data_IF_168687520979
#
_entry.id   IF_168687520979
#
_cell.length_a   1.000
_cell.length_b   1.000
_cell.length_c   1.000
_cell.angle_alpha   90.00
_cell.angle_beta   90.00
_cell.angle_gamma   90.00
#
_symmetry.space_group_name_H-M   'P 1'
#
loop_
_entity.id
_entity.type
_entity.pdbx_description
1 polymer ?
#
# COMPACT_ATOMS: atom_id res chain seq x y z
N UNK A 1 29.95 5.62 -15.95
CA UNK A 1 30.06 7.27 -15.22
C UNK A 1 29.32 7.20 -14.07
N UNK A 2 28.70 7.22 -13.04
CA UNK A 2 29.12 6.73 -12.13
C UNK A 2 28.45 6.56 -10.89
N UNK A 3 28.40 5.12 -10.20
CA UNK A 3 27.19 4.89 -9.05
C UNK A 3 27.96 5.45 -7.52
N UNK A 4 28.90 6.65 -7.79
CA UNK A 4 29.71 6.47 -6.27
C UNK A 4 28.91 7.95 -5.90
N UNK A 5 27.48 8.71 -6.61
CA UNK A 5 27.05 9.99 -5.55
C UNK A 5 26.12 10.19 -5.30
N UNK A 6 25.49 8.73 -4.73
CA UNK A 6 24.42 8.34 -3.71
C UNK A 6 24.98 8.26 -2.72
N UNK A 7 26.36 7.89 -2.22
CA UNK A 7 26.52 7.39 -0.98
C UNK A 7 26.93 8.87 -0.01
N UNK A 8 26.66 10.06 -0.40
CA UNK A 8 27.15 11.21 0.05
C UNK A 8 26.16 11.73 1.05
N UNK A 9 25.23 11.36 0.89
CA UNK A 9 23.84 12.16 1.53
C UNK A 9 23.11 11.70 2.73
N UNK A 10 23.92 10.85 3.13
CA UNK A 10 23.36 10.31 5.10
C UNK A 10 23.86 11.53 5.98
N UNK A 11 22.70 12.10 6.57
CA UNK A 11 23.25 12.93 7.23
C UNK A 11 24.25 12.49 8.73
N UNK A 12 25.32 13.03 8.65
CA UNK A 12 25.56 12.84 9.95
C UNK A 12 24.83 11.96 11.63
N UNK A 13 23.92 12.82 11.08
CA UNK A 13 22.51 12.19 12.72
C UNK A 13 22.42 10.52 12.90
N UNK A 14 22.70 9.41 11.83
CA UNK A 14 22.99 8.50 12.51
C UNK A 14 23.91 7.83 12.98
N UNK A 15 24.94 9.02 13.10
CA UNK A 15 26.56 8.27 13.87
C UNK A 15 26.80 8.44 15.26
N UNK A 16 25.83 9.59 15.84
CA UNK A 16 26.01 9.87 17.07
C UNK A 16 24.89 9.30 18.02
N UNK A 17 25.33 8.27 19.04
CA UNK A 17 24.96 8.13 19.99
C UNK A 17 23.84 6.91 20.34
N UNK A 18 23.81 5.73 19.62
CA UNK A 18 23.74 4.74 20.90
C UNK A 18 24.21 3.59 20.33
N UNK A 19 25.14 2.87 20.80
CA UNK A 19 25.89 1.71 20.56
C UNK A 19 24.81 0.58 20.77
N UNK A 20 23.65 0.82 21.82
CA UNK A 20 22.75 -0.03 22.10
C UNK A 20 21.61 -0.51 21.62
N UNK A 21 21.41 0.42 20.40
CA UNK A 21 19.87 0.71 19.63
C UNK A 21 20.64 -0.12 18.45
N UNK A 22 21.82 -0.21 17.92
CA UNK A 22 22.24 -0.76 16.88
C UNK A 22 22.38 -2.63 17.02
N UNK A 23 22.69 -3.23 18.69
CA UNK A 23 22.83 -4.03 18.70
C UNK A 23 21.64 -5.01 18.74
N UNK A 24 20.65 -4.69 18.93
CA UNK A 24 18.96 -4.87 19.31
C UNK A 24 18.46 -4.97 17.88
N UNK A 25 18.54 -3.84 17.17
CA UNK A 25 18.06 -4.28 15.64
C UNK A 25 18.77 -5.11 14.77
N UNK A 26 19.91 -5.16 14.75
CA UNK A 26 20.75 -6.35 14.03
C UNK A 26 20.62 -7.80 13.56
N UNK A 27 19.41 -7.79 13.04
CA UNK A 27 18.91 -9.63 12.64
C UNK A 27 19.97 -9.49 11.52
N UNK A 28 20.85 -10.83 11.82
CA UNK A 28 21.50 -10.24 10.08
C UNK A 28 20.29 -11.47 9.46
N UNK A 29 20.40 -10.94 8.01
CA UNK A 29 19.48 -10.74 7.03
C UNK A 29 19.92 -12.68 6.71
N UNK A 30 20.65 -12.77 6.76
CA UNK A 30 21.25 -14.21 6.09
C UNK A 30 21.07 -15.58 7.53
N UNK A 31 20.18 -15.22 8.01
CA UNK A 31 19.87 -16.48 9.44
C UNK A 31 18.59 -17.30 9.02
N UNK A 32 17.56 -16.19 8.67
CA UNK A 32 16.42 -16.43 8.66
C UNK A 32 16.07 -16.73 7.10
N UNK A 33 15.08 -17.68 7.12
CA UNK A 33 14.12 -17.69 5.95
C UNK A 33 13.87 -16.75 5.77
N UNK A 34 14.07 -15.89 4.89
CA UNK A 34 14.21 -14.09 4.19
C UNK A 34 12.26 -14.37 4.34
N UNK A 35 11.02 -15.27 3.80
CA UNK A 35 9.84 -15.32 3.65
C UNK A 35 9.57 -15.21 5.53
N UNK A 36 9.97 -16.30 6.22
CA UNK A 36 9.14 -16.55 7.70
C UNK A 36 9.84 -15.33 8.46
N UNK A 37 10.74 -14.81 8.57
CA UNK A 37 11.03 -13.74 9.26
C UNK A 37 10.74 -12.23 8.69
N UNK A 38 10.08 -12.10 7.64
CA UNK A 38 9.72 -10.52 6.56
C UNK A 38 7.97 -10.65 7.68
N UNK A 39 7.74 -11.97 7.28
CA UNK A 39 6.08 -11.77 8.28
C UNK A 39 5.81 -11.63 9.20
N UNK A 40 6.76 -12.18 10.47
CA UNK A 40 6.94 -11.84 12.06
C UNK A 40 7.28 -10.65 11.86
N UNK A 41 7.97 -9.92 11.22
CA UNK A 41 8.39 -8.57 11.73
C UNK A 41 7.53 -7.24 10.79
N UNK A 42 7.27 -7.57 9.96
CA UNK A 42 5.64 -6.83 9.64
C UNK A 42 4.65 -6.96 10.31
N UNK A 43 4.24 -8.32 11.15
CA UNK A 43 3.06 -8.57 12.29
C UNK A 43 3.77 -7.37 12.97
N UNK A 44 5.10 -6.89 13.72
CA UNK A 44 5.46 -6.06 14.93
C UNK A 44 5.34 -5.21 14.41
N UNK A 45 5.61 -4.48 13.16
CA UNK A 45 5.73 -3.16 12.64
C UNK A 45 4.34 -2.66 12.34
N UNK A 46 3.13 -3.62 11.75
CA UNK A 46 1.74 -3.51 11.90
C UNK A 46 1.36 -3.18 12.99
N UNK A 47 1.98 -3.58 14.37
CA UNK A 47 0.90 -3.30 15.60
C UNK A 47 1.57 -2.43 16.05
N UNK A 48 2.86 -1.97 16.06
CA UNK A 48 3.74 -1.05 15.96
C UNK A 48 2.89 0.57 15.63
N UNK A 49 2.46 0.96 14.54
CA UNK A 49 1.67 1.59 13.89
C UNK A 49 0.37 1.38 14.41
N UNK A 50 -0.17 0.48 14.77
CA UNK A 50 -2.00 0.73 15.05
C UNK A 50 -1.62 1.14 16.02
N UNK A 51 -0.69 0.56 16.92
CA UNK A 51 -0.54 1.34 18.67
C UNK A 51 -0.20 2.57 18.52
N UNK A 52 0.68 3.36 17.41
CA UNK A 52 1.13 4.77 17.35
C UNK A 52 -0.12 5.54 16.98
N UNK A 53 -1.18 4.81 15.84
CA UNK A 53 -1.99 6.00 14.93
C UNK A 53 -2.91 6.94 15.86
N UNK A 54 -3.69 6.45 17.08
CA UNK A 54 -4.56 7.17 17.96
C UNK A 54 -3.75 8.42 18.59
N UNK A 55 -2.32 8.27 18.90
CA UNK A 55 -1.82 9.48 18.91
C UNK A 55 -1.33 10.21 18.30
N UNK A 56 -0.90 9.75 17.03
CA UNK A 56 -0.28 10.65 15.39
C UNK A 56 -1.91 11.30 15.21
N UNK A 57 -3.04 11.16 15.26
CA UNK A 57 -4.12 12.24 15.07
C UNK A 57 -4.37 12.89 15.67
N UNK A 58 -3.54 13.09 17.27
CA UNK A 58 -3.56 14.64 17.72
C UNK A 58 -2.58 15.28 16.77
N UNK A 59 -2.97 16.64 16.94
CA UNK A 59 -2.12 18.22 16.60
C UNK A 59 -0.35 17.63 17.35
N UNK A 60 -0.73 17.78 18.64
CA UNK A 60 0.39 17.99 19.41
C UNK A 60 0.93 16.42 19.93
N UNK A 61 1.99 15.64 19.75
CA UNK A 61 2.55 14.90 19.92
C UNK A 61 3.48 14.90 21.25
N UNK A 62 3.29 14.41 22.24
CA UNK A 62 3.82 15.01 23.79
C UNK A 62 4.97 13.54 23.76
N UNK A 63 5.95 14.02 24.51
CA UNK A 63 7.41 13.35 24.52
C UNK A 63 7.74 11.82 24.17
N UNK A 64 7.15 10.87 24.99
CA UNK A 64 7.68 9.74 24.72
C UNK A 64 6.81 9.11 23.28
N UNK A 65 5.72 9.58 23.10
CA UNK A 65 4.97 9.42 21.70
C UNK A 65 5.79 9.56 20.77
N UNK A 66 6.01 10.99 20.62
CA UNK A 66 7.06 11.75 19.75
C UNK A 66 8.44 11.10 19.76
N UNK A 67 8.86 10.86 20.83
CA UNK A 67 10.22 9.73 20.51
C UNK A 67 10.20 8.41 20.06
N UNK A 68 8.79 8.03 19.95
CA UNK A 68 8.81 6.53 19.37
C UNK A 68 8.23 6.75 17.83
N UNK A 69 7.62 7.88 17.52
CA UNK A 69 7.33 8.78 16.05
C UNK A 69 8.88 8.42 15.41
N UNK A 70 9.58 9.10 16.31
CA UNK A 70 10.81 9.24 15.52
C UNK A 70 11.69 8.29 15.44
N UNK A 71 11.76 6.95 16.36
CA UNK A 71 12.22 6.12 16.60
C UNK A 71 11.58 5.23 14.86
N UNK A 72 10.57 5.10 15.47
CA UNK A 72 9.57 4.74 13.93
C UNK A 72 10.12 5.26 12.45
N UNK A 73 10.62 6.64 12.18
CA UNK A 73 10.91 7.22 11.21
C UNK A 73 12.52 6.51 10.94
N UNK A 74 13.66 6.74 11.94
CA UNK A 74 14.67 6.08 11.71
C UNK A 74 14.49 4.17 11.44
N UNK A 75 13.91 3.51 11.82
CA UNK A 75 13.51 2.14 11.39
C UNK A 75 13.18 1.97 9.43
N UNK A 76 12.22 3.18 9.35
CA UNK A 76 11.37 2.52 8.10
C UNK A 76 13.01 3.63 7.11
N UNK A 77 13.64 4.04 7.64
CA UNK A 77 14.61 4.98 6.99
C UNK A 77 15.65 3.63 6.90
N UNK A 78 16.08 3.14 7.60
CA UNK A 78 16.81 2.10 7.81
C UNK A 78 16.51 1.05 6.33
N UNK A 79 14.72 0.39 7.08
CA UNK A 79 14.26 -0.85 6.09
C UNK A 79 14.26 -0.18 4.84
N UNK A 80 14.20 1.37 4.33
CA UNK A 80 14.15 2.09 3.11
C UNK A 80 15.81 1.49 2.55
N UNK A 81 16.62 2.03 3.51
CA UNK A 81 17.89 1.07 2.56
C UNK A 81 18.63 0.23 2.32
N UNK A 82 18.40 -0.70 3.68
CA UNK A 82 18.97 -1.70 3.34
C UNK A 82 17.90 -3.39 3.16
N UNK A 83 16.64 -2.82 3.17
CA UNK A 83 15.50 -3.75 2.55
C UNK A 83 14.35 -3.42 2.00
N UNK A 84 14.54 -2.21 0.72
CA UNK A 84 13.57 -1.58 0.52
C UNK A 84 12.32 -2.93 -0.57
N UNK A 85 12.84 -3.75 -0.82
CA UNK A 85 11.90 -4.73 -0.88
C UNK A 85 11.05 -5.38 0.11
N UNK A 86 11.02 -5.65 1.46
CA UNK A 86 10.49 -5.61 2.32
C UNK A 86 9.03 -4.55 2.04
N UNK A 87 9.62 -2.91 2.11
CA UNK A 87 8.60 -2.48 2.35
C UNK A 87 7.66 -1.86 0.72
N UNK A 88 8.24 -2.50 -0.42
CA UNK A 88 7.39 -2.59 -1.76
C UNK A 88 6.54 -3.83 -1.72
N UNK A 89 7.32 -5.00 -0.43
CA UNK A 89 5.82 -6.37 -0.60
C UNK A 89 4.69 -5.72 0.35
N UNK A 90 4.95 -5.05 1.57
CA UNK A 90 4.48 -4.70 2.96
C UNK A 90 3.52 -3.29 2.86
N UNK A 91 3.81 -2.49 1.86
CA UNK A 91 3.54 -0.86 2.09
C UNK A 91 1.98 -0.87 1.79
N UNK A 92 0.83 -1.83 1.29
CA UNK A 92 -0.44 -1.44 1.51
C UNK A 92 -0.93 -1.40 2.86
N UNK A 93 -0.47 -2.91 3.54
CA UNK A 93 -1.18 -2.52 5.30
C UNK A 93 -0.67 -1.65 5.69
N UNK A 94 0.76 -1.58 5.68
CA UNK A 94 1.72 -0.60 6.57
C UNK A 94 1.10 0.89 6.23
N UNK A 95 0.65 1.44 5.31
CA UNK A 95 0.11 2.46 4.94
C UNK A 95 -1.26 2.98 5.26
N UNK A 96 -2.50 1.90 5.43
CA UNK A 96 -3.72 1.74 6.23
C UNK A 96 -3.24 1.90 7.71
N UNK A 97 -2.45 1.47 8.33
CA UNK A 97 -1.92 1.38 10.00
C UNK A 97 -1.55 2.81 9.73
N UNK A 98 -1.20 3.91 8.83
CA UNK A 98 -0.52 5.14 9.62
C UNK A 98 -1.73 6.33 8.78
N UNK A 99 -2.02 6.85 10.24
CA UNK A 99 -2.90 8.23 9.53
C UNK A 99 -2.45 9.10 8.40
N UNK A 100 -3.50 9.45 7.57
CA UNK A 100 -3.26 9.85 6.28
C UNK A 100 -2.51 11.34 6.64
N UNK A 101 -2.64 12.23 7.37
CA UNK A 101 -1.78 13.31 8.08
C UNK A 101 -0.15 13.03 8.15
N UNK A 102 0.13 11.96 8.41
CA UNK A 102 1.72 11.57 8.94
C UNK A 102 2.18 11.32 7.25
N UNK A 103 2.48 12.39 6.78
CA UNK A 103 2.55 12.37 5.34
C UNK A 103 4.70 11.85 5.20
N UNK A 104 5.16 11.82 6.14
CA UNK A 104 6.88 11.68 6.41
C UNK A 104 6.69 10.10 6.39
N UNK A 105 5.91 9.35 7.43
CA UNK A 105 6.13 8.22 7.19
C UNK A 105 5.68 7.52 6.23
N UNK A 106 4.36 7.44 5.56
CA UNK A 106 3.49 7.32 4.02
C UNK A 106 4.68 7.02 2.84
N UNK A 107 5.11 8.66 2.67
CA UNK A 107 6.43 8.75 1.86
C UNK A 107 7.72 8.25 1.95
N UNK A 108 7.82 7.68 2.77
CA UNK A 108 9.50 6.65 3.63
C UNK A 108 8.43 5.04 2.90
N UNK A 109 7.59 4.93 3.17
CA UNK A 109 6.64 3.54 2.64
C UNK A 109 6.86 3.69 1.60
N UNK A 110 6.45 4.69 0.50
CA UNK A 110 5.89 4.38 -1.16
C UNK A 110 7.15 4.91 -1.63
N UNK A 111 8.33 5.12 -0.91
CA UNK A 111 9.47 5.79 -1.81
C UNK A 111 10.49 4.47 -2.38
N UNK A 112 9.49 3.60 -1.49
CA UNK A 112 10.28 2.16 -1.65
C UNK A 112 10.52 1.46 -2.90
N UNK A 113 11.58 1.10 -3.64
CA UNK A 113 11.41 0.52 -5.16
C UNK A 113 12.31 -0.88 -4.94
N UNK A 114 11.83 -1.64 -5.14
CA UNK A 114 12.92 -2.95 -5.56
C UNK A 114 14.28 -3.04 -6.46
N UNK A 115 15.38 -3.36 -5.32
CA UNK A 115 16.82 -3.17 -5.99
C UNK A 115 17.13 -3.53 -7.32
N UNK A 116 16.16 -5.22 -7.32
CA UNK A 116 16.56 -5.98 -8.68
C UNK A 116 15.61 -5.54 -9.94
N UNK A 117 14.80 -4.78 -9.91
CA UNK A 117 13.75 -4.05 -10.72
C UNK A 117 14.77 -2.69 -11.57
N UNK A 118 14.84 -2.69 -12.65
CA UNK A 118 15.43 -1.69 -13.01
C UNK A 118 14.20 -0.71 -14.18
N UNK A 119 14.14 0.78 -13.72
CA UNK A 119 12.94 1.69 -14.48
C UNK A 119 13.64 1.96 -15.95
N UNK A 120 12.76 1.70 -16.57
CA UNK A 120 13.06 2.18 -18.31
C UNK A 120 13.49 3.74 -17.99
N UNK A 121 13.96 4.12 -18.86
CA UNK A 121 14.22 5.56 -19.35
C UNK A 121 12.79 6.15 -19.92
N UNK A 122 11.97 7.18 -19.34
CA UNK A 122 11.11 7.49 -19.27
C UNK A 122 11.09 8.27 -20.82
N UNK A 123 12.30 8.69 -21.27
CA UNK A 123 12.16 9.41 -22.56
C UNK A 123 12.45 9.03 -23.59
N UNK A 124 12.86 7.44 -23.48
CA UNK A 124 12.99 6.56 -24.44
C UNK A 124 12.12 5.71 -25.00
N UNK A 125 10.77 5.41 -23.90
CA UNK A 125 9.80 5.10 -24.81
C UNK A 125 8.88 4.75 -25.59
N UNK A 126 8.60 6.63 -25.77
CA UNK A 126 7.99 7.53 -26.62
C UNK A 126 6.47 6.81 -26.77
N UNK A 127 6.20 6.69 -25.50
CA UNK A 127 4.75 6.02 -25.28
C UNK A 127 4.21 4.86 -25.12
N UNK A 128 5.17 3.76 -25.41
CA UNK A 128 4.78 2.37 -26.05
C UNK A 128 5.68 1.91 -24.60
N UNK A 129 4.65 2.18 -23.61
CA UNK A 129 5.17 0.71 -22.23
C UNK A 129 4.47 -0.18 -22.08
N UNK A 130 3.61 -0.75 -23.13
CA UNK A 130 3.29 -2.30 -23.10
C UNK A 130 4.50 -3.32 -23.40
N UNK A 131 5.33 -2.67 -24.21
CA UNK A 131 6.70 -3.32 -24.72
C UNK A 131 8.04 -3.78 -23.95
N UNK A 132 7.97 -2.95 -22.58
CA UNK A 132 8.92 -3.02 -21.40
C UNK A 132 8.69 -4.51 -20.65
N UNK A 133 9.94 -5.09 -20.72
CA UNK A 133 9.23 -6.65 -19.90
C UNK A 133 9.45 -5.88 -18.60
N UNK A 134 9.70 -5.10 -17.54
CA UNK A 134 9.77 -5.03 -15.98
C UNK A 134 8.15 -4.25 -15.96
N UNK A 135 7.04 -3.80 -16.80
CA UNK A 135 6.16 -3.71 -17.00
C UNK A 135 4.83 -4.98 -16.70
N UNK A 136 5.55 -6.05 -17.22
CA UNK A 136 4.81 -7.40 -17.33
C UNK A 136 4.58 -7.85 -15.83
N UNK A 137 5.54 -8.36 -14.92
CA UNK A 137 5.41 -8.86 -13.73
C UNK A 137 4.60 -8.01 -12.79
N UNK A 138 3.41 -8.90 -12.01
CA UNK A 138 2.23 -8.19 -11.31
C UNK A 138 2.88 -7.87 -10.41
N UNK A 139 3.11 -6.54 -9.91
CA UNK A 139 3.65 -5.84 -8.57
C UNK A 139 3.86 -7.11 -7.24
N UNK A 140 4.82 -8.02 -6.40
CA UNK A 140 4.75 -8.78 -5.33
C UNK A 140 3.71 -8.08 -4.10
N UNK A 141 2.48 -8.11 -3.88
CA UNK A 141 1.99 -7.35 -2.78
C UNK A 141 1.36 -8.60 -1.53
N UNK A 142 2.35 -8.90 -0.87
CA UNK A 142 2.49 -10.24 0.65
C UNK A 142 1.36 -9.53 1.41
N UNK A 143 0.72 -8.31 1.42
CA UNK A 143 -0.22 -7.79 2.29
C UNK A 143 -1.52 -8.30 2.10
N UNK A 144 -1.79 -8.62 3.26
CA UNK A 144 -3.57 -9.66 2.56
C UNK A 144 -4.35 -7.77 2.66
N UNK A 145 -4.05 -7.61 1.43
CA UNK A 145 -5.43 -6.28 1.00
C UNK A 145 -6.46 -6.79 0.81
N UNK A 146 -6.74 -8.02 1.13
CA UNK A 146 -8.41 -8.74 1.17
C UNK A 146 -8.89 -8.60 2.27
N UNK A 147 -8.04 -8.43 3.44
CA UNK A 147 -8.71 -8.48 4.90
C UNK A 147 -9.71 -8.08 4.93
N UNK A 148 -9.69 -7.02 4.55
CA UNK A 148 -10.86 -5.64 4.68
C UNK A 148 -12.29 -6.26 4.15
N UNK A 149 -12.07 -7.29 3.06
CA UNK A 149 -13.42 -7.37 2.47
C UNK A 149 -14.23 -8.52 2.85
N UNK A 150 -13.48 -9.34 3.86
CA UNK A 150 -14.27 -10.45 4.45
C UNK A 150 -15.32 -10.37 5.15
N UNK A 151 -15.75 -9.32 5.27
CA UNK A 151 -17.66 -9.23 5.41
C UNK A 151 -18.00 -9.67 4.63
N UNK A 152 -18.70 -11.26 5.02
CA UNK A 152 -19.40 -12.19 4.46
C UNK A 152 -19.36 -12.43 2.81
N UNK A 153 -20.77 -12.20 2.06
CA UNK A 153 -20.69 -12.42 0.85
C UNK A 153 -20.22 -11.42 -0.15
N UNK A 154 -19.56 -10.12 0.16
CA UNK A 154 -19.18 -9.34 -0.55
C UNK A 154 -18.19 -9.52 -1.70
N UNK A 155 -17.50 -10.01 -0.87
CA UNK A 155 -16.04 -11.12 -1.74
C UNK A 155 -16.46 -12.20 -2.61
N UNK A 156 -17.33 -13.09 -2.52
CA UNK A 156 -17.83 -13.97 -3.45
C UNK A 156 -18.94 -13.01 -4.24
N UNK A 157 -19.16 -12.23 -4.19
CA UNK A 157 -20.12 -11.27 -4.98
C UNK A 157 -19.12 -10.61 -6.11
N UNK A 158 -18.39 -9.88 -5.21
CA UNK A 158 -17.27 -9.58 -6.48
C UNK A 158 -16.63 -9.96 -7.29
N UNK A 159 -16.05 -11.35 -6.86
CA UNK A 159 -15.64 -12.44 -7.89
C UNK A 159 -16.40 -12.90 -9.04
N UNK A 160 -18.01 -13.03 -8.68
CA UNK A 160 -18.35 -13.17 -9.61
C UNK A 160 -19.35 -11.56 -10.71
N UNK A 161 -18.87 -10.61 -10.21
CA UNK A 161 -19.19 -9.84 -11.24
C UNK A 161 -17.67 -9.56 -11.45
N UNK A 162 -16.82 -9.48 -11.63
CA UNK A 162 -15.59 -9.35 -12.21
C UNK A 162 -15.33 -10.66 -12.80
N UNK A 163 -16.26 -11.82 -12.66
CA UNK A 163 -16.00 -13.21 -13.99
C UNK A 163 -17.56 -12.56 -14.86
N UNK A 164 -17.76 -11.90 -14.52
CA UNK A 164 -18.88 -11.25 -15.97
C UNK A 164 -20.18 -12.24 -15.52
N UNK A 165 -20.21 -12.96 -14.56
CA UNK A 165 -21.20 -14.27 -14.01
C UNK A 165 -22.36 -13.14 -13.35
N UNK A 166 -22.29 -11.69 -12.52
CA UNK A 166 -23.32 -11.70 -11.72
C UNK A 166 -23.69 -9.55 -12.47
N UNK A 167 -24.96 -9.30 -11.98
CA UNK A 167 -25.00 -8.09 -12.83
C UNK A 167 -24.90 -7.03 -12.15
N UNK A 168 -24.50 -5.96 -13.11
CA UNK A 168 -23.98 -4.56 -12.78
C UNK A 168 -25.38 -4.09 -11.41
N UNK A 169 -26.51 -4.70 -11.34
CA UNK A 169 -27.22 -3.87 -10.32
C UNK A 169 -26.75 -3.90 -8.54
N UNK A 170 -25.83 -4.58 -8.43
CA UNK A 170 -24.79 -4.66 -7.22
C UNK A 170 -24.41 -3.18 -6.91
N UNK A 171 -24.20 -2.80 -7.63
CA UNK A 171 -23.42 -1.44 -7.72
C UNK A 171 -23.36 -0.53 -6.76
N UNK A 172 -24.45 -0.15 -6.62
CA UNK A 172 -24.87 0.66 -5.94
C UNK A 172 -25.11 0.06 -4.44
N UNK A 173 -25.65 -0.89 -3.62
CA UNK A 173 -25.00 -1.63 -3.03
C UNK A 173 -23.84 -1.82 -2.39
N UNK A 174 -23.02 -1.71 -2.99
CA UNK A 174 -21.38 -1.87 -2.98
C UNK A 174 -20.72 -0.41 -2.57
N UNK A 175 -21.47 0.75 -3.70
CA UNK A 175 -21.17 2.25 -3.04
C UNK A 175 -21.64 2.62 -1.61
N UNK A 176 -23.05 1.79 -1.17
CA UNK A 176 -23.37 2.17 0.10
C UNK A 176 -22.60 1.63 1.71
N UNK A 177 -22.11 0.15 0.92
CA UNK A 177 -21.29 -0.26 1.58
C UNK A 177 -20.01 0.66 2.32
N UNK A 178 -19.39 1.40 1.58
CA UNK A 178 -18.18 2.11 1.38
C UNK A 178 -18.37 3.21 2.78
N UNK A 179 -19.58 3.39 3.57
CA UNK A 179 -19.90 3.74 4.22
C UNK A 179 -19.29 3.63 5.07
N UNK A 180 -18.83 4.44 6.44
CA UNK A 180 -18.36 3.84 8.00
C UNK A 180 -19.84 3.69 8.53
N UNK A 181 -20.29 2.60 9.59
CA UNK A 181 -20.61 2.56 10.36
C UNK A 181 -21.44 3.73 11.30
N UNK A 182 -22.39 4.51 11.40
CA UNK A 182 -22.71 5.39 12.24
C UNK A 182 -22.27 5.13 13.27
N UNK A 183 -21.33 5.84 14.12
CA UNK A 183 -20.83 5.60 15.35
C UNK A 183 -21.10 7.30 15.62
N UNK A 184 -21.53 7.96 17.22
CA UNK A 184 -21.59 8.96 17.76
C UNK A 184 -20.35 9.67 17.47
N UNK A 185 -18.94 8.92 17.03
CA UNK A 185 -17.85 9.85 18.08
C UNK A 185 -17.20 9.85 16.62
N UNK A 186 -17.54 9.10 15.03
CA UNK A 186 -16.54 9.26 14.13
C UNK A 186 -16.75 10.30 13.08
N UNK A 187 -15.84 11.68 12.65
CA UNK A 187 -15.97 12.78 11.89
C UNK A 187 -15.93 11.48 10.34
N UNK A 188 -15.43 10.57 10.16
CA UNK A 188 -15.30 9.54 9.00
C UNK A 188 -16.38 9.19 8.17
N UNK A 189 -16.85 9.56 7.16
CA UNK A 189 -18.23 9.24 6.65
C UNK A 189 -18.09 8.00 5.91
N UNK A 190 -16.54 7.57 4.82
CA UNK A 190 -16.29 6.19 4.67
C UNK A 190 -15.27 5.55 5.59
N UNK A 191 -15.14 4.62 5.33
CA UNK A 191 -13.91 3.42 5.64
C UNK A 191 -13.03 3.54 4.26
N UNK A 192 -11.92 4.10 4.78
CA UNK A 192 -11.31 4.39 4.01
C UNK A 192 -10.41 2.94 3.51
N UNK A 193 -9.94 2.36 4.83
CA UNK A 193 -9.41 1.54 4.74
C UNK A 193 -9.98 0.08 3.70
N UNK A 194 -11.39 0.25 3.97
CA UNK A 194 -12.08 -0.91 3.41
C UNK A 194 -12.27 -0.39 1.43
N UNK A 195 -12.24 1.18 0.95
CA UNK A 195 -12.35 1.45 0.30
C UNK A 195 -10.82 1.17 -0.96
N UNK A 196 -9.77 1.38 -0.13
CA UNK A 196 -8.62 1.05 -0.27
C UNK A 196 -8.67 -0.69 -0.71
N UNK A 197 -9.20 -1.31 0.25
CA UNK A 197 -9.02 -2.73 0.18
C UNK A 197 -9.98 -3.18 -1.58
N UNK A 198 -10.95 -2.72 -1.94
CA UNK A 198 -11.63 -2.77 -2.88
C UNK A 198 -11.16 -2.37 -4.12
N UNK A 199 -10.34 -1.28 -3.96
CA UNK A 199 -10.02 -0.76 -5.35
C UNK A 199 -9.04 -1.39 -5.46
N UNK A 200 -8.14 -1.63 -4.85
CA UNK A 200 -6.81 -3.15 -5.01
C UNK A 200 -7.16 -4.02 -5.60
N UNK A 201 -8.36 -4.52 -4.65
CA UNK A 201 -8.82 -6.41 -5.04
C UNK A 201 -9.31 -6.29 -6.61
N UNK A 202 -10.28 -5.50 -6.78
CA UNK A 202 -10.77 -5.51 -8.17
C UNK A 202 -9.66 -4.68 -8.92
N UNK A 203 -8.55 -4.00 -9.10
CA UNK A 203 -7.28 -3.78 -9.85
C UNK A 203 -6.32 -4.87 -10.00
N UNK A 204 -6.33 -5.39 -8.99
CA UNK A 204 -5.33 -6.67 -8.99
C UNK A 204 -5.84 -7.96 -9.88
N UNK A 205 -7.14 -8.36 -9.60
CA UNK A 205 -8.29 -8.93 -9.99
C UNK A 205 -8.13 -8.79 -11.74
N UNK A 206 -8.47 -7.89 -11.84
CA UNK A 206 -8.54 -7.73 -13.33
C UNK A 206 -7.35 -7.39 -14.31
N UNK A 207 -6.48 -6.98 -13.87
CA UNK A 207 -4.83 -7.39 -14.05
C UNK A 207 -4.50 -8.49 -14.74
N UNK A 208 -5.03 -9.72 -13.15
CA UNK A 208 -4.94 -10.78 -13.61
C UNK A 208 -5.86 -11.82 -14.45
N UNK A 209 -6.91 -11.15 -14.97
CA UNK A 209 -7.61 -11.44 -16.21
C UNK A 209 -7.63 -11.26 -17.05
N UNK A 210 -7.21 -9.98 -17.50
CA UNK A 210 -6.35 -9.30 -18.66
C UNK A 210 -4.99 -9.95 -19.42
N UNK A 211 -4.20 -10.61 -18.41
CA UNK A 211 -3.19 -11.13 -18.79
C UNK A 211 -3.23 -12.57 -19.11
N UNK A 212 -4.68 -13.31 -18.42
CA UNK A 212 -4.96 -14.89 -18.60
C UNK A 212 -5.56 -14.88 -20.57
N UNK A 213 -6.27 -13.43 -20.72
CA UNK A 213 -6.69 -13.62 -22.01
C UNK A 213 -5.59 -12.98 -23.07
N UNK A 214 -4.86 -13.57 -23.41
CA UNK A 214 -3.86 -14.02 -24.52
C UNK A 214 -4.16 -12.84 -25.39
N UNK A 215 -3.39 -11.75 -25.84
CA UNK A 215 -3.64 -10.75 -26.96
C UNK A 215 -4.68 -10.06 -25.73
N UNK A 216 -4.74 -9.43 -25.57
CA UNK A 216 -6.19 -8.02 -24.79
C UNK A 216 -5.00 -7.20 -24.39
N UNK A 217 -5.24 -5.56 -24.63
CA UNK A 217 -4.87 -4.51 -23.67
C UNK A 217 -5.35 -4.80 -22.30
N UNK A 218 -4.13 -4.23 -21.57
CA UNK A 218 -4.67 -4.59 -19.84
C UNK A 218 -5.84 -3.30 -19.70
N UNK A 219 -6.34 -2.45 -20.31
CA UNK A 219 -7.00 -1.62 -19.67
C UNK A 219 -8.26 -1.90 -21.43
N UNK A 220 -9.14 -2.42 -20.80
CA UNK A 220 -10.56 -2.45 -21.84
C UNK A 220 -11.93 -1.85 -20.94
N UNK A 221 -12.74 -0.70 -21.65
CA UNK A 221 -13.72 0.10 -20.97
C UNK A 221 -14.41 -0.44 -20.97
N UNK A 222 -14.94 -1.96 -21.47
CA UNK A 222 -16.04 -2.79 -20.98
C UNK A 222 -15.22 -3.82 -19.93
N UNK A 223 -14.27 -3.73 -19.06
CA UNK A 223 -13.66 -4.88 -18.46
C UNK A 223 -14.76 -4.80 -17.03
N UNK A 224 -15.33 -5.61 -16.82
CA UNK A 224 -16.27 -5.38 -15.58
C UNK A 224 -15.27 -4.68 -14.31
N UNK A 225 -14.30 -4.95 -14.29
CA UNK A 225 -13.56 -3.72 -12.92
C UNK A 225 -13.28 -2.50 -13.13
N UNK A 226 -12.79 -2.31 -14.75
CA UNK A 226 -13.28 -1.35 -15.19
C UNK A 226 -14.41 -0.67 -15.53
N UNK A 227 -15.61 -1.08 -14.96
CA UNK A 227 -16.86 -0.83 -14.82
C UNK A 227 -17.17 -0.49 -13.60
N UNK A 228 -16.56 -1.07 -12.71
CA UNK A 228 -17.13 -0.94 -11.16
C UNK A 228 -16.59 0.29 -10.57
N UNK A 229 -15.30 0.62 -10.59
CA UNK A 229 -14.35 1.84 -10.84
C UNK A 229 -15.15 3.37 -11.21
N UNK A 230 -15.27 2.51 -12.74
CA UNK A 230 -15.71 3.82 -13.38
C UNK A 230 -16.67 4.93 -12.34
N UNK A 231 -17.53 3.15 -12.23
CA UNK A 231 -19.15 3.61 -11.35
C UNK A 231 -18.95 4.07 -9.91
N UNK A 232 -18.77 3.69 -9.74
CA UNK A 232 -17.75 4.81 -7.97
C UNK A 232 -17.03 6.23 -8.42
N UNK A 233 -16.31 6.24 -9.08
CA UNK A 233 -16.02 7.55 -9.19
C UNK A 233 -17.04 8.81 -9.74
N UNK A 234 -17.66 7.90 -10.26
CA UNK A 234 -19.10 9.51 -10.90
C UNK A 234 -19.93 8.85 -9.96
N UNK A 235 -20.04 8.17 -8.97
CA UNK A 235 -21.43 8.08 -7.82
C UNK A 235 -20.73 8.08 -6.39
N UNK A 236 -20.10 8.31 -6.07
CA UNK A 236 -19.67 8.78 -5.01
C UNK A 236 -19.65 10.65 -4.89
N UNK A 237 -20.18 10.95 -3.23
CA UNK A 237 -20.20 12.60 -3.16
C UNK A 237 -18.75 12.77 -3.31
N UNK A 238 -18.56 14.08 -2.98
CA UNK A 238 -17.09 14.77 -3.72
C UNK A 238 -16.12 14.16 -2.56
N UNK A 239 -16.48 13.68 -1.11
CA UNK A 239 -15.92 13.67 0.16
C UNK A 239 -15.39 11.73 -0.40
N UNK A 240 -16.27 11.20 -0.67
CA UNK A 240 -15.65 9.79 -1.33
C UNK A 240 -14.84 9.59 -2.59
N UNK A 241 -14.94 11.06 -3.36
CA UNK A 241 -14.55 10.96 -4.87
C UNK A 241 -12.95 11.06 -4.40
N UNK A 242 -12.79 12.11 -3.45
CA UNK A 242 -11.54 12.56 -2.92
C UNK A 242 -10.65 11.47 -1.94
N UNK A 243 -11.26 10.55 -1.51
CA UNK A 243 -11.03 9.02 -0.75
C UNK A 243 -10.81 8.05 -1.38
N UNK A 244 -11.07 7.83 -2.81
CA UNK A 244 -11.19 7.29 -4.08
C UNK A 244 -9.64 7.12 -4.65
N UNK A 245 -9.63 8.58 -5.29
CA UNK A 245 -8.44 9.16 -6.20
C UNK A 245 -7.19 9.58 -4.88
N UNK A 246 -7.20 9.82 -3.75
CA UNK A 246 -5.82 9.94 -2.84
C UNK A 246 -5.27 8.15 -2.41
#
# INVERSE_FOLDING_TARGET
MSLISHRLFMPKLLMSENREVRATLWIPPYRLNVSQGWSAFYKLLLSLFKFLSPFLKSTRLRGSSRDLYRGCLRLLLVLLHDFPEFLSEYYFTLCDAVPSGCIQLRNIILSAFPSTITLPDPYLLNGVYDSVPEMGPIPPILSDFSAGLKSGDLRVYLDQYLLGRASSTYLPTLKDRLRAPTSDDVSETYDVPFLNALVMYVGVSSVAQAKAKSGSSLFNASDPGVVALRYLAKNLDPEGATNFIV
#
